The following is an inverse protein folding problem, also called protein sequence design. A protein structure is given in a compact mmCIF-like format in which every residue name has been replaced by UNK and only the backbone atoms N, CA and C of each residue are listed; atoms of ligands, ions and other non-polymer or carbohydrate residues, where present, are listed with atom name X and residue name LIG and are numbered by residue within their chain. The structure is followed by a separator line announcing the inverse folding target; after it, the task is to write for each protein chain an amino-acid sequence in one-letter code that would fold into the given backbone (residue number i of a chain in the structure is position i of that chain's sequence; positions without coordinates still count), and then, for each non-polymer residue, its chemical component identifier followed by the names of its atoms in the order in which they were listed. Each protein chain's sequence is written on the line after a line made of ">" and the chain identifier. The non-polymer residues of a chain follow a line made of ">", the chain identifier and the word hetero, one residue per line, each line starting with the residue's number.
data_IF_480389885969
#
_entry.id   IF_480389885969
#
_cell.length_a   1.000
_cell.length_b   1.000
_cell.length_c   1.000
_cell.angle_alpha   90.00
_cell.angle_beta   90.00
_cell.angle_gamma   90.00
#
_symmetry.space_group_name_H-M   'P 1'
#
loop_
_entity.id
_entity.type
_entity.pdbx_description
1 polymer ?
#
# COMPACT_ATOMS: atom_id res chain seq x y z
N UNK A 1 -22.21 11.84 -17.19
CA UNK A 1 -23.05 10.71 -17.68
C UNK A 1 -22.65 9.28 -17.63
N UNK A 2 -23.00 9.00 -16.25
CA UNK A 2 -22.77 6.91 -16.21
C UNK A 2 -22.02 6.75 -16.96
N UNK A 3 -21.42 5.60 -16.59
CA UNK A 3 -20.71 4.05 -16.99
C UNK A 3 -20.67 3.32 -15.86
N UNK A 4 -21.92 3.07 -15.25
CA UNK A 4 -21.66 1.64 -14.44
C UNK A 4 -21.32 0.71 -15.17
N UNK A 5 -20.76 0.47 -15.34
CA UNK A 5 -20.97 -1.64 -16.22
C UNK A 5 -21.15 -2.54 -15.09
N UNK A 6 -22.59 -3.07 -14.90
CA UNK A 6 -23.08 -4.18 -14.27
C UNK A 6 -23.20 -5.24 -14.96
N UNK A 7 -23.10 -6.40 -14.55
CA UNK A 7 -23.60 -7.56 -14.75
C UNK A 7 -23.35 -9.08 -14.97
N UNK A 8 -23.15 -10.21 -14.78
CA UNK A 8 -24.19 -10.48 -13.92
C UNK A 8 -24.33 -12.18 -13.67
N UNK A 9 -24.92 -13.08 -12.79
CA UNK A 9 -25.36 -14.01 -12.59
C UNK A 9 -24.80 -15.52 -13.02
N UNK A 10 -24.23 -16.30 -12.15
CA UNK A 10 -25.46 -17.21 -11.51
C UNK A 10 -25.46 -18.49 -11.91
N UNK A 11 -25.29 -20.25 -11.35
CA UNK A 11 -25.56 -21.24 -11.59
C UNK A 11 -25.06 -22.43 -10.15
N UNK A 12 -25.40 -22.97 -9.42
CA UNK A 12 -26.52 -23.49 -9.11
C UNK A 12 -26.69 -24.91 -9.35
N UNK A 13 -26.34 -26.28 -8.02
CA UNK A 13 -27.16 -27.02 -8.06
C UNK A 13 -26.56 -28.23 -7.40
N UNK A 14 -26.77 -29.14 -6.11
CA UNK A 14 -27.05 -30.77 -6.01
C UNK A 14 -26.37 -31.59 -4.99
N UNK A 15 -26.85 -31.28 -4.21
CA UNK A 15 -26.32 -32.51 -2.74
C UNK A 15 -26.86 -33.63 -3.69
N UNK A 16 -25.78 -34.61 -3.60
CA UNK A 16 -25.79 -36.44 -3.32
C UNK A 16 -25.39 -36.71 -2.20
N UNK A 17 -26.68 -37.27 -1.41
CA UNK A 17 -26.25 -38.47 -0.22
C UNK A 17 -25.80 -39.77 -0.58
N UNK A 18 -24.88 -40.11 -0.04
CA UNK A 18 -24.08 -41.21 -0.09
C UNK A 18 -23.59 -42.06 0.69
N UNK A 19 -24.46 -43.57 1.00
CA UNK A 19 -24.07 -44.08 2.01
C UNK A 19 -22.45 -44.31 2.75
N UNK A 20 -22.19 -44.69 4.10
CA UNK A 20 -21.24 -44.91 4.09
C UNK A 20 -20.66 -46.51 4.38
N UNK A 21 -19.63 -47.01 3.65
CA UNK A 21 -18.62 -48.09 4.13
C UNK A 21 -17.82 -47.99 4.31
N UNK A 22 -17.36 -47.98 5.74
CA UNK A 22 -16.10 -47.63 6.78
C UNK A 22 -14.71 -48.47 5.96
N UNK A 23 -13.73 -47.95 5.05
CA UNK A 23 -12.89 -48.12 4.63
C UNK A 23 -11.90 -47.75 5.41
N UNK A 24 -10.75 -48.03 6.22
CA UNK A 24 -9.56 -47.20 7.11
C UNK A 24 -8.37 -46.73 5.62
N UNK A 25 -8.89 -45.62 5.30
CA UNK A 25 -8.17 -44.81 3.95
C UNK A 25 -7.13 -44.39 4.91
N UNK A 26 -5.95 -44.45 5.06
CA UNK A 26 -4.73 -43.58 5.05
C UNK A 26 -4.70 -42.25 4.39
N UNK A 27 -5.05 -40.80 5.15
CA UNK A 27 -4.98 -40.34 4.09
C UNK A 27 -3.74 -39.84 3.78
N UNK A 28 -3.34 -39.56 2.11
CA UNK A 28 -2.42 -38.93 2.02
C UNK A 28 -2.16 -37.61 2.13
N UNK A 29 -1.06 -37.26 3.36
CA UNK A 29 -0.93 -36.13 3.55
C UNK A 29 -0.70 -35.14 2.08
N UNK A 30 -1.99 -34.28 2.12
CA UNK A 30 -1.81 -33.70 1.23
C UNK A 30 -0.50 -32.52 1.31
N UNK A 31 0.02 -32.73 0.59
CA UNK A 31 1.56 -31.38 0.77
C UNK A 31 0.61 -30.03 0.00
N UNK A 32 0.96 -28.98 1.23
CA UNK A 32 0.41 -27.97 1.26
C UNK A 32 0.00 -27.34 -0.41
N UNK A 33 -0.85 -26.69 -1.19
CA UNK A 33 -0.30 -26.34 -2.32
C UNK A 33 0.51 -25.12 -2.36
N UNK A 34 1.44 -24.82 -3.21
CA UNK A 34 2.75 -24.07 -3.50
C UNK A 34 1.76 -22.81 -3.63
N UNK A 35 2.17 -21.50 -2.91
CA UNK A 35 1.83 -20.29 -2.68
C UNK A 35 1.92 -19.95 -3.67
N UNK A 36 1.02 -18.98 -4.12
CA UNK A 36 0.87 -18.33 -5.75
C UNK A 36 1.70 -17.10 -5.72
N UNK A 37 2.33 -17.13 -6.55
CA UNK A 37 3.17 -16.29 -7.63
C UNK A 37 2.34 -15.26 -8.32
N UNK A 38 2.15 -14.08 -7.48
CA UNK A 38 1.45 -13.30 -8.41
C UNK A 38 1.85 -12.53 -9.40
N UNK A 39 3.65 -11.86 -8.73
CA UNK A 39 4.07 -11.16 -10.01
C UNK A 39 5.07 -12.01 -10.40
N UNK A 40 4.93 -13.16 -10.93
CA UNK A 40 6.06 -14.41 -11.64
C UNK A 40 6.76 -14.86 -10.57
N UNK A 41 7.47 -15.85 -10.91
CA UNK A 41 8.27 -16.71 -10.02
C UNK A 41 9.12 -16.18 -9.27
N UNK A 42 9.01 -16.74 -7.89
CA UNK A 42 9.83 -16.42 -6.87
C UNK A 42 9.10 -15.36 -6.23
N UNK A 43 7.73 -14.98 -6.52
CA UNK A 43 6.83 -13.64 -6.06
C UNK A 43 6.00 -13.89 -5.06
N UNK A 44 6.21 -15.59 -4.22
CA UNK A 44 5.40 -16.00 -3.83
C UNK A 44 4.90 -15.02 -2.08
N UNK A 45 4.11 -14.84 -1.58
CA UNK A 45 3.99 -13.95 -0.65
C UNK A 45 4.19 -14.74 0.74
N UNK A 46 5.28 -14.66 2.06
CA UNK A 46 5.67 -15.66 2.72
C UNK A 46 5.53 -14.40 3.81
N UNK A 47 4.26 -14.31 4.77
CA UNK A 47 3.93 -13.47 5.86
C UNK A 47 4.52 -14.56 6.86
N UNK A 48 5.39 -14.25 7.85
CA UNK A 48 5.47 -14.36 9.67
C UNK A 48 5.31 -13.35 10.19
N UNK A 49 4.13 -13.30 11.11
CA UNK A 49 3.86 -12.47 12.04
C UNK A 49 4.90 -12.69 13.03
N UNK A 50 5.62 -13.33 13.14
CA UNK A 50 6.81 -13.66 14.89
C UNK A 50 8.16 -12.90 14.12
N UNK A 51 8.31 -12.71 12.93
CA UNK A 51 9.07 -11.75 12.27
C UNK A 51 9.43 -10.58 12.71
N UNK A 52 7.91 -9.95 12.95
CA UNK A 52 7.80 -8.30 13.43
C UNK A 52 8.00 -8.45 14.96
N UNK A 53 8.70 -7.00 15.47
CA UNK A 53 8.67 -6.55 16.71
C UNK A 53 7.64 -6.26 17.24
N UNK A 54 7.19 -6.49 18.77
CA UNK A 54 6.26 -6.13 19.40
C UNK A 54 5.78 -4.35 19.20
N UNK A 55 7.15 -3.30 19.46
CA UNK A 55 6.64 -2.22 18.93
C UNK A 55 7.47 -1.88 17.43
N UNK A 56 6.77 -1.15 16.65
CA UNK A 56 6.94 -1.05 15.24
C UNK A 56 8.00 0.55 15.10
N UNK A 57 8.96 -0.10 14.76
CA UNK A 57 10.41 0.69 13.90
C UNK A 57 10.45 0.71 12.71
N UNK A 58 10.41 1.57 12.27
CA UNK A 58 10.70 1.45 10.88
C UNK A 58 11.65 2.47 10.07
N UNK A 59 13.00 2.02 10.08
CA UNK A 59 14.44 2.66 9.80
C UNK A 59 14.92 2.09 8.49
N UNK A 60 14.14 1.56 7.93
CA UNK A 60 15.05 0.67 6.75
C UNK A 60 15.51 2.22 6.30
N UNK A 61 16.57 1.86 5.32
CA UNK A 61 17.58 3.11 4.57
C UNK A 61 17.19 3.08 3.27
N UNK A 62 15.80 2.78 3.07
CA UNK A 62 15.05 3.79 1.36
C UNK A 62 13.95 3.83 1.93
N UNK A 63 12.79 3.15 3.12
CA UNK A 63 11.46 3.62 3.33
C UNK A 63 11.17 3.99 4.75
N UNK A 64 12.27 4.49 5.31
CA UNK A 64 12.57 5.44 7.12
C UNK A 64 10.93 6.06 7.67
N UNK A 65 9.79 5.23 8.25
CA UNK A 65 9.20 6.38 8.57
C UNK A 65 9.12 6.64 10.24
N UNK A 66 9.69 7.91 10.39
CA UNK A 66 9.93 8.72 11.34
C UNK A 66 8.83 9.19 12.23
N UNK A 67 8.11 9.40 12.62
CA UNK A 67 7.29 9.79 13.29
C UNK A 67 6.76 11.25 13.53
N UNK A 68 6.48 11.80 13.28
CA UNK A 68 6.59 13.53 12.82
C UNK A 68 6.93 14.10 11.86
N UNK A 69 7.43 13.14 10.80
CA UNK A 69 8.13 13.35 9.61
C UNK A 69 6.90 13.70 8.73
N UNK A 70 7.07 14.88 7.70
CA UNK A 70 6.00 14.97 6.68
C UNK A 70 6.54 15.30 5.63
N UNK A 71 6.20 14.52 4.17
CA UNK A 71 6.61 14.53 3.03
C UNK A 71 6.04 15.53 1.95
N UNK A 72 6.27 16.08 0.98
CA UNK A 72 5.28 16.76 0.02
C UNK A 72 5.80 16.60 -1.50
N UNK A 73 5.04 16.07 -2.03
CA UNK A 73 5.29 15.76 -3.71
C UNK A 73 4.56 16.64 -4.38
N UNK A 74 5.32 16.98 -5.13
CA UNK A 74 4.08 17.86 -6.21
C UNK A 74 4.42 17.78 -7.74
N UNK A 75 3.83 17.90 -8.61
CA UNK A 75 4.23 17.26 -10.47
C UNK A 75 2.55 17.76 -11.10
N UNK A 76 2.60 16.50 -11.92
CA UNK A 76 1.45 16.28 -12.87
C UNK A 76 1.17 14.95 -13.31
N UNK A 77 -0.31 14.75 -13.44
CA UNK A 77 -0.84 14.33 -14.07
C UNK A 77 -0.96 14.22 -15.27
N UNK A 78 -0.99 13.57 -16.53
CA UNK A 78 -1.43 13.78 -17.63
C UNK A 78 -2.28 12.58 -18.28
N UNK A 79 -3.15 12.99 -18.69
CA UNK A 79 -4.35 11.98 -18.77
C UNK A 79 -5.17 12.74 -20.18
N UNK A 80 -6.18 11.25 -20.52
CA UNK A 80 -7.36 11.87 -21.93
C UNK A 80 -8.05 13.72 -21.63
N UNK A 81 -8.03 13.99 -20.76
CA UNK A 81 -8.67 15.08 -20.21
C UNK A 81 -7.40 16.52 -20.51
N UNK A 82 -6.40 16.38 -20.03
CA UNK A 82 -5.54 16.81 -20.04
C UNK A 82 -4.22 17.15 -18.77
N UNK A 83 -3.50 17.98 -18.50
CA UNK A 83 -2.70 17.78 -17.51
C UNK A 83 -3.01 18.67 -16.55
N UNK A 84 -2.90 17.99 -15.71
CA UNK A 84 -3.32 18.57 -14.30
C UNK A 84 -2.00 18.55 -12.94
N UNK A 85 -2.48 19.47 -12.01
CA UNK A 85 -1.61 19.54 -11.06
C UNK A 85 -1.97 18.22 -9.68
N UNK A 86 -0.84 17.77 -9.38
CA UNK A 86 -0.84 16.59 -8.50
C UNK A 86 -0.50 17.15 -7.39
N UNK A 87 -0.29 17.07 -6.01
CA UNK A 87 0.15 17.02 -4.91
C UNK A 87 -0.29 16.13 -3.70
N UNK A 88 0.68 14.92 -3.00
CA UNK A 88 0.16 14.49 -2.06
C UNK A 88 1.41 14.75 -1.43
N UNK A 89 0.76 14.92 0.42
CA UNK A 89 1.34 15.03 1.70
C UNK A 89 1.42 14.38 2.17
N UNK A 90 2.85 13.47 2.39
CA UNK A 90 3.07 12.03 3.16
C UNK A 90 2.73 12.51 4.69
N UNK A 91 2.32 11.63 5.48
CA UNK A 91 2.81 12.07 7.17
C UNK A 91 2.65 10.65 7.70
N UNK A 92 3.75 10.75 8.17
CA UNK A 92 4.02 9.83 9.55
C UNK A 92 3.77 10.20 10.85
N UNK A 93 2.40 9.37 11.25
CA UNK A 93 2.07 9.49 12.92
C UNK A 93 2.75 9.08 13.50
N UNK A 94 1.75 9.79 14.58
CA UNK A 94 2.08 9.03 16.12
C UNK A 94 1.51 8.00 16.47
N UNK A 95 0.55 7.70 15.41
CA UNK A 95 -0.15 6.04 15.68
C UNK A 95 0.12 4.83 15.61
N UNK A 96 -0.49 3.65 15.89
CA UNK A 96 -0.07 1.97 15.52
C UNK A 96 -1.88 1.93 15.67
N UNK A 97 -1.62 0.44 14.67
CA UNK A 97 -2.43 -0.28 14.97
C UNK A 97 -2.47 -1.77 14.58
N UNK A 98 -3.23 -2.59 15.25
CA UNK A 98 -2.55 -4.11 15.13
C UNK A 98 -3.73 -4.53 13.91
N UNK A 99 -2.76 -4.91 12.73
CA UNK A 99 -3.22 -5.89 11.64
C UNK A 99 -2.64 -7.17 11.80
N UNK A 100 -3.69 -8.28 11.30
CA UNK A 100 -3.38 -9.61 10.95
C UNK A 100 -2.30 -10.06 12.47
N UNK A 101 -2.49 -8.97 13.66
CA UNK A 101 -1.67 -9.28 14.89
C UNK A 101 -0.09 -8.90 14.90
N UNK A 102 -0.12 -7.88 14.08
CA UNK A 102 1.24 -7.06 13.64
C UNK A 102 0.78 -5.65 13.66
N UNK A 103 1.95 -4.86 15.13
CA UNK A 103 1.26 -3.72 15.11
C UNK A 103 2.24 -2.56 14.13
N UNK A 104 1.44 -1.77 13.34
CA UNK A 104 1.56 -1.48 12.14
C UNK A 104 1.90 -0.30 12.57
N UNK A 105 2.63 0.51 11.83
CA UNK A 105 2.88 2.36 12.22
C UNK A 105 1.70 3.18 10.72
N UNK A 106 1.01 4.07 11.54
CA UNK A 106 0.12 4.54 10.60
C UNK A 106 0.52 5.40 9.76
N UNK A 107 0.67 5.68 8.53
CA UNK A 107 0.68 6.81 7.38
C UNK A 107 -0.40 7.28 6.73
N UNK A 108 -0.35 8.38 7.15
CA UNK A 108 -1.55 9.79 6.56
C UNK A 108 -0.90 10.58 5.54
N UNK A 109 -2.03 10.23 4.16
CA UNK A 109 -1.50 10.45 3.04
C UNK A 109 -2.84 11.36 2.54
N UNK A 110 -2.32 12.75 1.96
CA UNK A 110 -3.52 13.61 0.95
C UNK A 110 -3.00 13.83 -0.30
N UNK A 111 -3.98 13.23 -0.95
CA UNK A 111 -3.93 13.23 -2.61
C UNK A 111 -4.48 14.69 -2.80
N UNK A 112 -4.25 15.25 -3.67
CA UNK A 112 -5.03 16.41 -4.55
C UNK A 112 -4.69 16.81 -5.97
N UNK A 113 -5.61 16.95 -6.44
CA UNK A 113 -5.39 16.90 -7.85
C UNK A 113 -5.93 18.55 -8.67
N UNK A 114 -5.41 19.53 -8.85
CA UNK A 114 -5.32 20.77 -8.84
C UNK A 114 -6.06 21.71 -7.50
N UNK A 115 -5.45 21.48 -6.44
CA UNK A 115 -5.66 22.07 -5.43
C UNK A 115 -6.92 21.42 -4.17
N UNK A 116 -7.67 20.40 -5.27
CA UNK A 116 -8.73 20.02 -4.51
C UNK A 116 -8.45 18.28 -3.65
N UNK A 117 -8.67 17.94 -2.35
CA UNK A 117 -8.53 16.87 -1.72
C UNK A 117 -9.51 15.75 -2.95
N UNK A 118 -8.74 15.09 -3.13
CA UNK A 118 -9.33 14.04 -3.63
C UNK A 118 -9.56 12.62 -3.08
N UNK A 119 -8.53 12.71 -2.24
CA UNK A 119 -7.89 11.26 -1.49
C UNK A 119 -7.39 11.55 0.29
N UNK A 120 -7.80 11.02 0.93
CA UNK A 120 -7.27 10.66 2.46
C UNK A 120 -7.09 9.58 2.89
N UNK A 121 -6.09 8.90 2.40
CA UNK A 121 -5.31 7.81 3.17
C UNK A 121 -4.92 7.25 4.49
N UNK A 122 -5.15 6.60 5.12
CA UNK A 122 -4.71 5.71 6.28
C UNK A 122 -3.94 4.26 5.67
N UNK A 123 -2.79 4.41 5.82
CA UNK A 123 -1.74 3.26 4.94
C UNK A 123 -0.85 2.12 6.21
N UNK A 124 -0.79 0.94 6.24
CA UNK A 124 -0.35 0.77 7.72
C UNK A 124 0.94 -0.24 7.33
N UNK A 125 2.08 0.24 7.83
CA UNK A 125 3.49 -0.57 7.46
C UNK A 125 3.66 -0.87 8.69
N UNK A 126 5.07 -2.34 8.65
CA UNK A 126 5.29 -2.85 9.72
C UNK A 126 6.61 -3.21 9.43
N UNK A 127 7.90 -3.28 9.98
CA UNK A 127 9.02 -3.60 9.55
C UNK A 127 9.44 -4.70 10.51
N UNK A 128 9.97 -5.99 9.85
CA UNK A 128 10.91 -6.84 10.42
C UNK A 128 11.92 -6.81 10.95
N UNK A 129 12.25 -7.87 11.67
CA UNK A 129 13.87 -7.73 12.45
C UNK A 129 14.66 -7.97 11.75
N UNK A 130 14.54 -8.20 10.39
CA UNK A 130 15.42 -8.34 8.86
C UNK A 130 15.37 -7.15 8.40
N UNK A 131 14.42 -5.94 8.65
CA UNK A 131 14.41 -4.62 8.26
C UNK A 131 13.53 -4.39 6.86
N UNK A 132 12.86 -5.57 6.25
CA UNK A 132 12.23 -5.40 5.18
C UNK A 132 10.81 -5.00 5.98
N UNK A 133 10.36 -3.67 4.89
CA UNK A 133 9.23 -3.15 4.97
C UNK A 133 8.00 -3.51 4.29
N UNK A 134 6.42 -3.72 5.18
CA UNK A 134 5.40 -4.59 4.55
C UNK A 134 4.67 -3.65 4.89
N UNK A 135 3.39 -3.52 3.85
CA UNK A 135 2.76 -2.87 3.36
C UNK A 135 1.00 -3.67 4.12
N UNK A 136 0.22 -3.40 5.16
CA UNK A 136 -0.90 -4.17 5.52
C UNK A 136 -1.84 -4.02 5.42
N UNK A 137 -2.14 -3.00 4.42
CA UNK A 137 -3.42 -2.18 4.37
C UNK A 137 -3.63 -1.12 3.83
N UNK A 138 -4.62 -0.43 3.47
CA UNK A 138 -5.05 0.90 3.16
C UNK A 138 -6.36 1.08 3.44
N UNK A 139 -6.69 2.40 4.15
CA UNK A 139 -8.30 3.12 4.13
C UNK A 139 -8.16 4.55 3.63
N UNK A 140 -8.18 4.58 2.14
CA UNK A 140 -8.37 5.56 0.82
C UNK A 140 -9.82 6.29 1.40
N UNK A 141 -9.67 7.37 2.02
CA UNK A 141 -11.63 7.99 1.86
C UNK A 141 -11.43 8.45 0.60
N UNK A 142 -11.57 8.36 -0.24
CA UNK A 142 -12.25 9.47 -1.95
C UNK A 142 -13.09 10.13 -1.12
N UNK A 143 -12.85 11.69 -2.07
CA UNK A 143 -13.66 13.49 -2.03
C UNK A 143 -14.00 13.21 -3.58
N UNK A 144 -15.70 14.05 -3.71
CA UNK A 144 -15.58 14.34 -4.99
C UNK A 144 -16.15 15.77 -4.66
N UNK A 145 -16.09 17.06 -5.45
CA UNK A 145 -16.04 18.27 -5.08
C UNK A 145 -16.17 18.81 -3.69
N UNK A 146 -15.20 18.22 -2.48
CA UNK A 146 -15.04 18.31 -1.46
C UNK A 146 -15.59 17.70 -0.44
N UNK A 147 -16.61 16.58 -0.92
CA UNK A 147 -17.51 16.11 -0.12
C UNK A 147 -17.14 14.63 0.27
N UNK A 148 -17.34 13.86 0.98
CA UNK A 148 -16.40 12.33 1.39
C UNK A 148 -17.31 11.56 0.66
N UNK A 149 -17.41 10.88 -0.33
CA UNK A 149 -17.84 9.83 -0.91
C UNK A 149 -17.74 8.29 -0.18
N UNK A 150 -16.90 7.69 0.00
CA UNK A 150 -16.90 6.69 0.85
C UNK A 150 -14.96 6.27 0.58
N UNK A 151 -14.79 4.98 0.99
CA UNK A 151 -13.81 4.18 1.18
C UNK A 151 -13.35 3.23 0.07
N UNK A 152 -14.27 2.78 -0.95
CA UNK A 152 -14.63 1.44 -1.43
C UNK A 152 -13.42 0.70 -1.49
N UNK A 153 -12.28 1.28 -1.76
CA UNK A 153 -10.93 0.36 -1.79
C UNK A 153 -10.29 0.14 -1.10
N UNK A 154 -11.23 -0.01 0.42
CA UNK A 154 -10.11 -0.07 1.59
C UNK A 154 -9.99 -1.67 1.40
N UNK A 155 -8.75 -2.48 1.69
CA UNK A 155 -8.10 -3.50 2.37
C UNK A 155 -7.20 -3.43 3.77
N UNK A 156 -7.24 -4.39 4.00
CA UNK A 156 -6.94 -5.41 5.58
C UNK A 156 -6.24 -6.80 4.96
N UNK A 157 -4.84 -6.37 5.55
CA UNK A 157 -4.51 -8.20 5.87
C UNK A 157 -4.64 -9.13 6.30
N UNK A 158 -5.30 -10.17 6.18
CA UNK A 158 -5.91 -11.22 6.67
C UNK A 158 -7.33 -11.14 6.81
N UNK A 159 -8.13 -10.25 6.10
CA UNK A 159 -9.53 -10.05 5.84
C UNK A 159 -9.70 -10.17 4.22
N UNK A 160 -10.80 -10.27 3.92
CA UNK A 160 -11.57 -10.55 2.81
C UNK A 160 -10.47 -10.92 1.56
N UNK A 161 -9.65 -11.77 1.84
CA UNK A 161 -8.31 -12.39 1.26
C UNK A 161 -7.20 -11.85 1.25
N UNK A 162 -7.25 -10.35 1.23
CA UNK A 162 -6.07 -9.26 1.19
C UNK A 162 -4.66 -9.90 2.00
N UNK A 163 -3.77 -10.06 1.69
CA UNK A 163 -2.51 -9.92 1.86
C UNK A 163 -1.68 -9.56 2.33
N UNK A 164 -1.17 -8.68 2.97
CA UNK A 164 0.32 -7.95 2.69
C UNK A 164 1.26 -8.17 2.35
N UNK A 165 2.18 -7.61 1.63
CA UNK A 165 3.34 -7.52 0.49
C UNK A 165 4.69 -6.81 1.36
N UNK A 166 5.68 -6.72 0.51
CA UNK A 166 6.68 -6.35 0.82
C UNK A 166 6.82 -4.62 0.25
N UNK A 167 6.54 -3.93 0.94
CA UNK A 167 7.12 -2.36 0.62
C UNK A 167 8.19 -1.90 0.25
N UNK A 168 8.91 -2.04 0.77
CA UNK A 168 10.28 -1.87 0.82
C UNK A 168 11.15 -3.05 1.26
N UNK A 169 12.60 -3.62 0.33
CA UNK A 169 13.22 -4.91 0.53
C UNK A 169 14.21 -4.10 1.49
N UNK A 170 14.71 -5.12 2.91
CA UNK A 170 15.86 -4.61 3.47
C UNK A 170 17.19 -4.31 2.87
N UNK A 171 17.66 -5.28 1.54
CA UNK A 171 18.46 -5.47 1.08
C UNK A 171 18.27 -5.15 -0.12
N UNK A 172 17.55 -4.19 -1.48
CA UNK A 172 17.23 -4.39 -2.42
C UNK A 172 18.37 -4.69 -3.72
N UNK A 173 18.80 -5.51 -4.59
CA UNK A 173 19.61 -6.09 -5.26
C UNK A 173 18.61 -6.42 -7.05
N UNK A 174 19.02 -5.81 -8.14
CA UNK A 174 18.56 -5.54 -9.25
C UNK A 174 18.44 -6.93 -10.02
N UNK A 175 19.40 -8.29 -9.19
CA UNK A 175 19.09 -9.32 -9.50
C UNK A 175 18.36 -10.80 -8.70
N UNK A 176 17.33 -9.89 -8.33
CA UNK A 176 16.70 -10.77 -7.41
C UNK A 176 14.73 -10.71 -8.55
N UNK A 177 14.00 -11.37 -8.18
CA UNK A 177 13.38 -11.63 -8.38
C UNK A 177 11.74 -10.54 -7.85
N UNK A 178 11.04 -10.17 -8.82
CA UNK A 178 9.64 -9.09 -8.54
C UNK A 178 9.23 -9.60 -7.28
N UNK A 179 8.56 -8.91 -6.52
CA UNK A 179 7.48 -9.02 -5.17
C UNK A 179 6.64 -8.67 -5.20
N UNK A 180 5.67 -8.94 -4.86
CA UNK A 180 4.08 -8.45 -4.05
C UNK A 180 4.25 -7.46 -2.74
N UNK A 181 4.05 -6.24 -3.26
CA UNK A 181 3.84 -4.99 -2.66
C UNK A 181 2.32 -5.02 -1.49
N UNK A 182 1.41 -5.41 -1.94
CA UNK A 182 0.27 -6.07 -1.55
C UNK A 182 -0.38 -6.68 -2.42
N UNK A 183 -1.56 -7.70 -2.16
CA UNK A 183 -2.55 -8.45 -2.89
C UNK A 183 -4.39 -8.08 -2.49
N UNK A 184 -5.10 -7.74 -2.83
CA UNK A 184 -6.19 -7.84 -2.27
C UNK A 184 -7.37 -7.72 -3.47
N UNK A 185 -8.11 -8.98 -3.49
CA UNK A 185 -8.63 -9.40 -5.05
C UNK A 185 -10.31 -8.71 -4.70
N UNK A 186 -10.36 -8.35 -3.52
CA UNK A 186 -11.93 -8.07 -3.23
C UNK A 186 -12.08 -6.35 -4.13
N UNK A 187 -11.06 -5.91 -3.98
CA UNK A 187 -11.41 -4.45 -4.70
C UNK A 187 -10.00 -4.11 -5.48
N UNK A 188 -9.82 -5.51 -6.28
CA UNK A 188 -9.10 -6.00 -7.56
C UNK A 188 -7.56 -4.78 -7.38
N UNK A 189 -7.12 -5.42 -6.23
CA UNK A 189 -5.71 -4.38 -5.83
C UNK A 189 -4.96 -5.68 -6.09
N UNK A 190 -3.57 -5.30 -6.89
CA UNK A 190 -2.43 -6.42 -6.86
C UNK A 190 -1.53 -5.40 -7.35
N UNK A 191 -0.28 -5.30 -6.34
CA UNK A 191 1.04 -4.48 -6.69
C UNK A 191 2.09 -5.22 -6.83
N UNK A 192 2.92 -4.89 -7.59
CA UNK A 192 4.54 -5.51 -7.79
C UNK A 192 5.29 -4.42 -8.07
N UNK A 193 6.60 -4.92 -7.07
CA UNK A 193 7.75 -4.30 -6.97
C UNK A 193 8.86 -4.66 -7.60
N UNK A 194 9.17 -3.91 -8.52
CA UNK A 194 11.03 -4.53 -9.57
C UNK A 194 12.32 -3.51 -8.80
N UNK A 195 13.23 -4.79 -8.26
CA UNK A 195 14.33 -3.17 -8.23
C UNK A 195 15.33 -3.26 -9.27
N UNK A 196 15.07 -2.25 -9.84
CA UNK A 196 14.97 -1.78 -11.20
C UNK A 196 16.62 -1.39 -11.42
N UNK A 197 17.17 -0.30 -10.30
CA UNK A 197 18.55 0.31 -10.34
C UNK A 197 18.53 0.93 -9.47
N UNK A 198 19.97 0.92 -9.18
CA UNK A 198 20.59 1.09 -7.92
C UNK A 198 21.77 2.55 -8.04
N UNK A 199 22.39 3.07 -7.22
CA UNK A 199 23.04 3.91 -6.65
C UNK A 199 23.40 4.98 -8.37
N UNK A 200 22.00 5.53 -8.26
CA UNK A 200 21.28 6.39 -9.13
C UNK A 200 21.55 7.71 -8.56
N UNK A 201 22.30 8.99 -8.95
CA UNK A 201 22.31 10.40 -8.63
C UNK A 201 21.02 11.43 -9.05
N UNK A 202 20.20 12.05 -8.41
CA UNK A 202 18.38 12.25 -8.79
C UNK A 202 18.97 13.78 -8.17
N UNK A 203 18.50 14.62 -9.30
CA UNK A 203 17.97 15.75 -8.37
C UNK A 203 16.41 16.31 -8.36
N UNK A 204 16.24 17.00 -7.40
CA UNK A 204 14.53 17.04 -7.35
C UNK A 204 14.82 18.50 -6.49
N UNK A 205 13.76 19.59 -6.03
CA UNK A 205 13.53 20.25 -5.57
C UNK A 205 14.16 20.74 -4.39
N UNK A 206 14.26 19.83 -3.85
CA UNK A 206 14.34 19.64 -2.16
C UNK A 206 16.51 19.72 -2.11
N UNK A 207 16.59 19.22 -3.29
CA UNK A 207 18.77 18.93 -3.31
C UNK A 207 18.59 17.87 -4.24
N UNK A 208 19.78 17.37 -4.38
CA UNK A 208 20.45 16.40 -4.71
C UNK A 208 21.05 15.21 -4.22
N UNK A 209 20.61 14.03 -4.55
CA UNK A 209 20.80 12.73 -3.70
C UNK A 209 21.71 11.64 -4.77
N UNK A 210 22.46 11.69 -3.78
CA UNK A 210 23.33 10.34 -4.81
C UNK A 210 23.13 8.62 -3.41
N UNK A 211 23.09 7.99 -4.02
CA UNK A 211 22.88 6.42 -4.12
C UNK A 211 21.36 6.70 -3.74
N UNK A 212 20.82 6.78 -4.77
CA UNK A 212 18.97 6.38 -5.13
C UNK A 212 18.67 5.10 -5.58
N UNK A 213 17.96 4.24 -5.23
CA UNK A 213 17.10 3.40 -5.50
C UNK A 213 16.02 3.65 -6.67
N UNK A 214 15.70 2.76 -7.40
CA UNK A 214 14.54 3.11 -8.14
C UNK A 214 14.14 1.68 -8.16
N UNK A 215 12.96 1.66 -7.74
CA UNK A 215 11.80 0.57 -8.13
C UNK A 215 10.73 0.77 -8.88
N UNK A 216 10.41 -0.28 -9.80
CA UNK A 216 9.75 -0.12 -10.75
C UNK A 216 8.62 -0.88 -10.16
N UNK A 217 7.66 -0.26 -10.47
CA UNK A 217 6.01 -0.26 -9.62
C UNK A 217 4.96 -0.52 -10.63
N UNK A 218 4.14 -1.92 -10.66
CA UNK A 218 3.37 -2.24 -11.24
C UNK A 218 2.11 -3.59 -11.31
N UNK A 219 1.17 -3.08 -11.94
CA UNK A 219 -0.28 -3.91 -11.60
C UNK A 219 0.29 -4.87 -12.57
N UNK A 220 -0.22 -6.07 -12.34
CA UNK A 220 -0.19 -7.50 -13.14
C UNK A 220 -2.12 -7.60 -14.09
N UNK A 221 -2.74 -6.92 -13.39
CA UNK A 221 -4.27 -7.05 -13.08
C UNK A 221 -4.56 -5.96 -14.84
N UNK A 222 -3.78 -5.13 -14.73
CA UNK A 222 -3.61 -4.32 -16.00
C UNK A 222 -3.37 -4.75 -16.98
N UNK A 223 -3.48 -4.28 -18.44
CA UNK A 223 -2.99 -4.65 -19.55
C UNK A 223 -1.44 -3.85 -19.60
N UNK A 224 -0.67 -4.37 -20.23
CA UNK A 224 0.58 -3.72 -19.87
C UNK A 224 0.61 -2.25 -20.62
N UNK A 225 -0.28 -2.30 -21.60
CA UNK A 225 -0.40 -0.79 -22.12
C UNK A 225 -0.89 0.21 -21.30
N UNK A 226 -1.59 0.38 -20.16
CA UNK A 226 -1.95 0.92 -19.28
C UNK A 226 -0.42 2.14 -18.68
N UNK A 227 0.51 1.51 -18.90
CA UNK A 227 1.64 1.86 -18.38
C UNK A 227 1.65 1.07 -17.45
N UNK A 228 2.88 1.86 -16.34
CA UNK A 228 3.76 1.68 -14.74
C UNK A 228 4.74 2.84 -14.21
N UNK A 229 4.94 2.73 -13.02
CA UNK A 229 5.26 3.76 -12.01
C UNK A 229 7.16 3.09 -11.99
N UNK A 230 8.24 4.23 -12.19
CA UNK A 230 9.44 4.29 -11.54
C UNK A 230 9.01 5.02 -10.25
N UNK A 231 9.55 4.36 -9.07
CA UNK A 231 9.25 5.47 -7.86
C UNK A 231 11.06 5.43 -7.17
N UNK A 232 11.16 6.57 -6.69
CA UNK A 232 12.50 6.38 -6.62
C UNK A 232 13.29 6.82 -5.20
N UNK A 233 13.83 6.10 -4.61
CA UNK A 233 13.98 6.27 -2.76
C UNK A 233 15.62 6.58 -2.84
N UNK A 234 15.66 7.41 -2.12
CA UNK A 234 16.61 8.12 -1.40
C UNK A 234 16.88 7.95 -0.08
N UNK A 235 18.38 7.17 0.22
CA UNK A 235 18.51 6.75 1.43
C UNK A 235 18.76 7.58 2.77
N UNK A 236 17.72 7.68 3.63
CA UNK A 236 17.54 8.24 4.84
C UNK A 236 16.36 8.40 4.87
N UNK A 237 15.72 9.18 3.04
CA UNK A 237 14.77 10.42 3.39
C UNK A 237 13.55 9.52 2.91
N UNK A 238 13.57 8.75 2.02
CA UNK A 238 12.56 8.59 1.03
C UNK A 238 12.26 8.04 -0.16
N UNK A 239 10.53 7.95 -0.44
CA UNK A 239 10.60 8.26 -1.67
C UNK A 239 10.59 10.12 -2.45
N UNK A 240 11.37 9.83 -3.54
CA UNK A 240 12.32 11.57 -3.80
C UNK A 240 11.45 11.81 -4.58
N UNK A 241 11.25 10.73 -6.24
CA UNK A 241 10.65 10.88 -7.30
C UNK A 241 9.37 9.98 -8.01
N UNK A 242 8.27 9.83 -8.68
CA UNK A 242 7.56 9.42 -9.41
C UNK A 242 8.11 9.53 -10.44
N UNK A 243 8.12 8.68 -11.62
CA UNK A 243 7.74 8.87 -12.95
C UNK A 243 7.41 7.83 -13.89
N UNK A 244 6.25 8.27 -14.44
CA UNK A 244 5.54 7.15 -15.69
C UNK A 244 6.28 6.89 -16.81
N UNK A 245 5.72 4.85 -16.98
CA UNK A 245 6.76 4.43 -17.87
C UNK A 245 5.63 3.55 -18.61
N UNK A 246 5.35 4.62 -19.98
CA UNK A 246 4.37 4.06 -20.62
C UNK A 246 3.14 4.94 -20.67
N UNK A 247 1.85 3.91 -20.86
CA UNK A 247 0.32 4.68 -20.56
C UNK A 247 -0.27 5.67 -21.15
N UNK A 248 -1.53 6.14 -21.03
CA UNK A 248 -2.20 6.88 -21.58
C UNK A 248 -2.02 8.17 -20.26
N UNK A 249 -2.35 7.59 -19.35
CA UNK A 249 -2.00 8.62 -18.06
C UNK A 249 -0.69 8.28 -17.44
N UNK A 250 -0.18 9.24 -17.11
CA UNK A 250 1.83 10.03 -17.02
C UNK A 250 1.40 10.38 -15.68
N UNK A 251 1.63 9.98 -14.22
CA UNK A 251 2.19 10.68 -13.12
C UNK A 251 3.91 11.14 -13.15
N UNK A 252 3.82 11.99 -13.05
CA UNK A 252 5.87 13.01 -12.68
C UNK A 252 5.55 13.55 -11.68
N UNK A 253 6.46 13.46 -10.20
CA UNK A 253 6.20 13.87 -9.38
C UNK A 253 7.57 14.03 -8.47
N UNK A 254 8.24 15.29 -8.00
CA UNK A 254 9.55 15.31 -7.05
C UNK A 254 8.65 15.48 -6.02
N UNK A 255 9.83 15.31 -4.99
CA UNK A 255 9.94 15.52 -3.36
C UNK A 255 10.16 17.21 -3.32
N UNK A 256 9.49 17.93 -3.71
CA UNK A 256 9.13 19.73 -3.10
C UNK A 256 9.24 19.54 -1.45
N UNK A 257 9.26 19.32 -0.46
CA UNK A 257 9.19 19.90 0.80
C UNK A 257 9.49 18.49 1.60
N UNK A 258 10.80 18.96 2.70
CA UNK A 258 10.58 17.94 3.82
C UNK A 258 10.87 18.39 5.02
N UNK A 259 9.91 18.16 6.30
CA UNK A 259 9.84 18.72 7.62
C UNK A 259 9.33 18.05 8.59
N UNK A 260 9.98 18.31 9.79
CA UNK A 260 9.65 17.84 11.20
C UNK A 260 8.63 18.65 11.93
N UNK A 261 7.29 18.06 12.05
CA UNK A 261 6.29 19.04 12.78
C UNK A 261 6.70 19.16 13.99
N UNK A 262 6.38 20.34 14.73
CA UNK A 262 6.30 20.70 15.85
C UNK A 262 5.20 19.64 16.87
N UNK A 263 5.19 20.26 17.68
CA UNK A 263 4.74 19.35 18.94
C UNK A 263 3.31 19.15 18.73
N UNK A 264 2.75 21.11 18.69
CA UNK A 264 1.02 20.96 18.20
C UNK A 264 0.91 20.33 16.75
N UNK A 265 1.75 20.63 15.80
CA UNK A 265 1.40 20.29 14.81
C UNK A 265 1.32 18.55 14.68
N UNK A 266 2.00 18.17 15.05
CA UNK A 266 1.96 16.26 15.21
C UNK A 266 0.85 15.97 16.21
N UNK A 267 0.68 16.95 16.94
CA UNK A 267 -1.11 16.53 17.95
C UNK A 267 -1.90 16.75 17.27
N UNK A 268 -2.24 17.38 16.68
CA UNK A 268 -3.49 17.48 15.26
C UNK A 268 -3.39 17.17 13.90
N UNK A 269 -2.36 16.21 13.57
CA UNK A 269 -2.37 14.97 12.59
C UNK A 269 -2.68 14.52 13.14
N UNK A 270 -2.02 13.50 14.67
CA UNK A 270 -2.45 12.22 14.79
C UNK A 270 -4.44 12.73 15.21
N UNK A 271 -5.40 13.78 15.59
CA UNK A 271 -6.15 13.82 15.99
C UNK A 271 -6.64 13.37 14.61
N UNK A 272 -6.42 14.19 14.04
CA UNK A 272 -7.32 14.47 12.41
C UNK A 272 -7.17 13.03 11.91
N UNK A 273 -5.98 11.94 11.47
CA UNK A 273 -5.76 10.44 11.44
C UNK A 273 -6.39 9.91 12.44
N UNK A 274 -6.93 10.25 13.20
CA UNK A 274 -8.01 9.00 14.86
C UNK A 274 -9.53 9.54 14.26
N UNK A 275 -9.67 10.46 13.42
CA UNK A 275 -11.01 11.06 12.71
C UNK A 275 -11.68 9.93 12.03
N UNK A 276 -10.22 10.16 11.23
CA UNK A 276 -10.29 8.62 9.57
C UNK A 276 -10.44 7.30 10.03
N UNK A 277 -9.69 7.02 10.98
CA UNK A 277 -10.25 5.74 11.67
C UNK A 277 -11.15 5.29 12.41
N UNK A 278 -11.90 6.42 12.88
CA UNK A 278 -13.09 6.41 13.65
C UNK A 278 -14.39 6.25 12.59
N UNK A 279 -13.97 6.75 11.83
CA UNK A 279 -15.32 6.71 10.47
C UNK A 279 -15.12 5.84 9.31
N UNK A 280 -13.79 4.80 9.39
CA UNK A 280 -13.87 3.45 9.29
C UNK A 280 -14.36 2.41 9.45
N UNK A 281 -14.62 2.65 10.71
CA UNK A 281 -15.79 1.97 11.42
C UNK A 281 -17.16 2.02 11.03
N UNK A 282 -17.69 2.80 10.42
CA UNK A 282 -18.83 3.30 10.30
C UNK A 282 -19.11 3.22 8.63
N UNK A 283 -18.20 3.62 7.91
CA UNK A 283 -17.96 3.15 6.39
C UNK A 283 -17.54 1.92 5.74
N UNK A 284 -16.56 1.13 6.45
CA UNK A 284 -16.05 0.07 6.41
C UNK A 284 -16.15 -1.37 7.13
N UNK A 285 -17.62 -1.27 7.08
CA UNK A 285 -17.54 -2.57 8.42
C UNK A 285 -17.53 -4.19 7.86
N UNK A 286 -17.45 -4.70 7.10
CA UNK A 286 -16.74 -5.46 6.55
C UNK A 286 -15.57 -6.05 6.74
N UNK A 287 -14.44 -4.65 6.44
CA UNK A 287 -12.96 -4.61 6.38
C UNK A 287 -12.54 -4.20 7.90
N UNK A 288 -12.50 -2.99 7.49
CA UNK A 288 -11.96 -1.55 8.51
C UNK A 288 -12.39 -2.03 9.90
N UNK A 289 -13.77 -1.94 10.25
CA UNK A 289 -14.09 -2.20 11.41
C UNK A 289 -13.69 -3.58 12.42
N UNK A 290 -12.77 -4.67 11.61
CA UNK A 290 -12.38 -6.00 12.43
C UNK A 290 -11.66 -5.53 12.60
N UNK A 291 -11.02 -5.03 12.64
CA UNK A 291 -9.67 -4.19 13.70
C UNK A 291 -9.67 -3.83 14.72
N UNK A 292 -8.86 -3.75 15.60
CA UNK A 292 -8.49 -2.87 16.73
C UNK A 292 -8.58 -1.65 16.36
N UNK A 293 -8.93 -0.25 17.28
CA UNK A 293 -8.72 0.85 17.08
C UNK A 293 -7.38 1.36 16.59
N UNK A 294 -6.78 2.51 16.32
CA UNK A 294 -5.43 2.96 15.82
C UNK A 294 -5.66 3.67 17.21
N UNK A 295 -4.44 3.34 17.86
CA UNK A 295 -4.25 4.43 19.49
C UNK A 295 -2.20 4.88 19.08
N UNK A 296 -2.10 5.99 20.07
CA UNK A 296 -1.19 6.45 19.70
C UNK A 296 -0.10 5.74 20.62
N UNK A 297 0.75 5.44 19.74
CA UNK A 297 2.18 4.80 20.21
C UNK A 297 3.04 5.85 21.51
N UNK A 298 2.61 5.49 22.89
CA UNK A 298 3.10 5.37 23.91
C UNK A 298 4.92 5.59 24.52
#
# INVERSE_FOLDING_TARGET
>A
MTHLARRLTAYGSALLLAFGTLTVMSAPSTAAAPAEELCGPGSAINFDRSAFPESPRIDNKWFPLKPGMQYTTLGTVTSADGVHEHKVVHTVTGLTKVIDGVTTRVMWDRDYADGELVESELAFFAQTRGGTVWLFGEYPEEYENGEFVGAPSTFISGLAKAQAGIAMPARPKTDTPSYVQAYAPKVDFLDCGTVFQKNQEVCVPTGCYDDVLVIDEYNPLEPPEAGHQQKFYSAGTGLIKVTAVGGADQEFMDLVKVRKLNAEQFAAVNEQALELDERGYEVSRSVYAKTPRAELDD
#
